data_IF_095433643926
#
_entry.id   IF_095433643926
#
_cell.length_a   1.000
_cell.length_b   1.000
_cell.length_c   1.000
_cell.angle_alpha   90.00
_cell.angle_beta   90.00
_cell.angle_gamma   90.00
#
_symmetry.space_group_name_H-M   'P 1'
#
loop_
_entity.id
_entity.type
_entity.pdbx_description
1 polymer ?
#
# COMPACT_ATOMS: atom_id res chain seq x y z
N UNK A 1 -6.01 -1.61 9.11
CA UNK A 1 -4.82 -1.50 9.67
C UNK A 1 -2.94 -2.28 9.62
N UNK A 2 -3.22 -3.78 8.86
CA UNK A 2 -1.89 -4.48 8.66
C UNK A 2 -1.13 -3.50 7.42
N UNK A 3 -1.80 -3.28 6.37
CA UNK A 3 -0.69 -2.27 5.47
C UNK A 3 -0.24 -1.34 5.73
N UNK A 4 -0.36 -0.29 7.03
CA UNK A 4 -0.01 0.72 7.63
C UNK A 4 1.12 0.44 8.18
N UNK A 5 1.02 -0.89 9.51
CA UNK A 5 2.14 -0.96 9.88
C UNK A 5 3.06 -2.26 8.88
N UNK A 6 2.97 -2.78 7.92
CA UNK A 6 3.58 -2.97 7.11
C UNK A 6 4.89 -1.84 6.72
N UNK A 7 4.01 -0.93 6.10
CA UNK A 7 4.75 0.72 5.54
C UNK A 7 5.48 0.94 6.93
N UNK A 8 5.03 0.83 7.99
CA UNK A 8 5.81 1.42 8.82
C UNK A 8 6.97 1.06 10.19
N UNK A 9 6.96 -0.47 9.38
CA UNK A 9 8.24 -1.44 9.72
C UNK A 9 9.53 -1.36 8.45
N UNK A 10 10.48 -2.24 9.54
CA UNK A 10 11.30 -2.09 8.35
C UNK A 10 11.57 -2.81 7.45
N UNK A 11 10.37 -4.07 6.81
CA UNK A 11 10.25 -4.46 5.83
C UNK A 11 9.64 -3.56 4.65
N UNK A 12 9.28 -2.34 4.47
CA UNK A 12 9.18 -1.63 3.72
C UNK A 12 10.45 -0.99 3.68
N UNK A 13 11.64 -0.74 4.58
CA UNK A 13 12.42 0.02 4.09
C UNK A 13 13.23 0.49 2.58
N UNK A 14 12.86 -0.04 1.42
CA UNK A 14 13.25 -0.02 0.13
C UNK A 14 11.78 0.73 -0.32
N UNK A 15 10.67 1.07 0.14
CA UNK A 15 9.69 1.76 -0.47
C UNK A 15 9.28 3.14 -0.70
N UNK A 16 9.36 4.09 -1.06
CA UNK A 16 9.51 5.19 -0.85
C UNK A 16 8.66 5.86 -1.98
N UNK A 17 8.06 6.83 -1.68
CA UNK A 17 7.38 7.70 -3.08
C UNK A 17 6.50 7.16 -3.67
N UNK A 18 5.51 5.50 -2.56
CA UNK A 18 4.72 5.39 -3.38
C UNK A 18 3.50 5.47 -3.11
N UNK A 19 2.51 5.52 -3.65
CA UNK A 19 1.37 5.49 -2.70
C UNK A 19 0.49 3.89 -3.08
N UNK A 20 0.32 3.29 -2.10
CA UNK A 20 -0.27 2.03 -1.94
C UNK A 20 -1.69 1.91 -1.72
N UNK A 21 -2.47 1.46 -2.88
CA UNK A 21 -3.82 0.99 -2.62
C UNK A 21 -4.34 0.02 -1.63
N UNK A 22 -5.35 0.02 -0.95
CA UNK A 22 -5.57 -1.12 0.13
C UNK A 22 -7.61 -0.64 -0.18
N UNK A 23 -7.51 -0.97 -1.36
CA UNK A 23 -9.10 -1.20 -1.83
C UNK A 23 -9.98 -2.07 -2.59
N UNK A 24 -9.34 -3.26 -1.99
CA UNK A 24 -9.75 -4.72 -2.78
C UNK A 24 -9.26 -4.56 -4.42
N UNK A 25 -8.74 -3.62 -4.80
CA UNK A 25 -8.90 -3.62 -6.40
C UNK A 25 -9.59 -2.56 -7.31
N UNK A 26 -10.37 -1.50 -5.99
CA UNK A 26 -11.46 -0.87 -6.83
C UNK A 26 -10.58 0.23 -8.04
N UNK A 27 -9.40 0.71 -7.36
CA UNK A 27 -8.77 1.71 -8.39
C UNK A 27 -8.54 1.32 -9.71
N UNK A 28 -8.44 -0.14 -10.20
CA UNK A 28 -7.88 -0.47 -10.97
C UNK A 28 -8.98 -1.53 -12.36
N UNK A 29 -10.39 -1.17 -11.20
CA UNK A 29 -11.74 -1.18 -12.41
C UNK A 29 -11.84 -0.40 -13.23
N UNK A 30 -12.00 -0.17 -14.39
CA UNK A 30 -12.47 1.06 -15.32
C UNK A 30 -13.98 1.18 -15.47
N UNK A 31 -14.13 1.47 -14.70
CA UNK A 31 -15.90 2.04 -14.27
C UNK A 31 -16.00 3.30 -14.61
#
# INVERSE_FOLDING_TARGET
GKAAAFLCSDLASGVTGQILYVDSGYNIMGM
#
